data_IF_980105681314
#
_entry.id   IF_980105681314
#
_cell.length_a   1.000
_cell.length_b   1.000
_cell.length_c   1.000
_cell.angle_alpha   90.00
_cell.angle_beta   90.00
_cell.angle_gamma   90.00
#
_symmetry.space_group_name_H-M   'P 1'
#
loop_
_entity.id
_entity.type
_entity.pdbx_description
1 polymer ?
#
# COMPACT_ATOMS: atom_id res chain seq x y z
N UNK A 1 -33.67 -4.85 22.66
CA UNK A 1 -32.43 -5.37 23.35
C UNK A 1 -31.88 -6.56 22.98
N UNK A 2 -32.88 -7.88 23.24
CA UNK A 2 -31.67 -9.15 23.50
C UNK A 2 -32.04 -9.31 21.67
N UNK A 3 -33.11 -9.29 20.87
CA UNK A 3 -33.04 -9.35 19.58
C UNK A 3 -31.91 -8.77 18.92
N UNK A 4 -31.83 -7.47 19.03
CA UNK A 4 -31.16 -6.74 18.20
C UNK A 4 -29.46 -7.02 18.48
N UNK A 5 -29.18 -7.59 19.53
CA UNK A 5 -27.83 -8.30 20.05
C UNK A 5 -27.56 -9.08 19.37
N UNK A 6 -28.71 -10.07 19.14
CA UNK A 6 -28.73 -11.47 18.30
C UNK A 6 -28.64 -11.15 17.05
N UNK A 7 -29.26 -9.90 16.15
CA UNK A 7 -29.14 -9.39 14.98
C UNK A 7 -27.75 -9.11 15.05
N UNK A 8 -26.84 -8.59 15.43
CA UNK A 8 -25.42 -7.89 15.52
C UNK A 8 -24.56 -8.91 15.97
N UNK A 9 -24.70 -10.20 16.52
CA UNK A 9 -23.95 -11.24 16.17
C UNK A 9 -23.99 -11.93 15.30
N UNK A 10 -25.47 -12.15 14.75
CA UNK A 10 -24.94 -12.53 13.43
C UNK A 10 -24.74 -12.09 12.34
N UNK A 11 -24.72 -10.77 11.81
CA UNK A 11 -23.84 -9.92 10.91
C UNK A 11 -22.63 -9.64 11.19
N UNK A 12 -21.82 -10.28 12.68
CA UNK A 12 -20.55 -10.12 12.53
C UNK A 12 -20.07 -11.54 12.13
N UNK A 13 -20.69 -12.51 12.58
CA UNK A 13 -20.32 -14.15 12.38
C UNK A 13 -20.27 -14.09 10.74
N UNK A 14 -21.47 -13.56 9.85
CA UNK A 14 -20.98 -13.81 8.50
C UNK A 14 -20.22 -12.86 8.30
N UNK A 15 -19.72 -11.68 8.57
CA UNK A 15 -18.52 -10.72 8.40
C UNK A 15 -17.75 -11.71 8.32
N UNK A 16 -17.25 -12.11 9.62
CA UNK A 16 -16.25 -13.10 9.57
C UNK A 16 -16.16 -14.55 9.11
N UNK A 17 -17.27 -14.69 8.81
CA UNK A 17 -17.19 -16.20 7.62
C UNK A 17 -16.75 -15.43 6.44
N UNK A 18 -17.36 -14.66 5.88
CA UNK A 18 -16.65 -13.90 4.70
C UNK A 18 -15.52 -13.61 4.63
N UNK A 19 -14.73 -12.71 5.98
CA UNK A 19 -13.10 -12.57 5.71
C UNK A 19 -12.35 -13.37 5.90
N UNK A 20 -12.92 -14.56 6.66
CA UNK A 20 -12.55 -16.02 6.46
C UNK A 20 -12.11 -16.92 5.07
N UNK A 21 -13.37 -16.52 4.24
CA UNK A 21 -13.25 -17.16 2.94
C UNK A 21 -12.50 -16.26 1.85
N UNK A 22 -12.56 -14.92 1.85
CA UNK A 22 -11.51 -14.52 1.07
C UNK A 22 -10.57 -14.48 1.73
N UNK A 23 -9.98 -14.74 3.02
CA UNK A 23 -8.32 -15.04 2.79
C UNK A 23 -8.08 -16.33 2.83
N UNK A 24 -9.06 -16.94 2.88
CA UNK A 24 -8.90 -18.66 2.00
C UNK A 24 -8.21 -18.56 0.90
N UNK A 25 -9.07 -17.52 0.07
CA UNK A 25 -8.20 -17.84 -1.32
C UNK A 25 -6.81 -17.23 -1.31
N UNK A 26 -5.95 -18.25 -1.29
CA UNK A 26 -4.19 -17.29 -1.59
C UNK A 26 -4.40 -17.59 -2.98
N UNK A 27 -4.10 -15.88 -2.73
CA UNK A 27 -3.92 -15.43 -4.47
C UNK A 27 -2.37 -15.91 -4.83
N UNK A 28 -2.35 -16.10 -5.71
CA UNK A 28 -1.14 -16.67 -6.82
C UNK A 28 -0.40 -15.59 -7.08
N UNK A 29 -0.99 -15.12 -7.19
CA UNK A 29 -0.24 -13.71 -7.95
C UNK A 29 -0.61 -12.25 -6.72
N UNK A 30 0.63 -11.76 -6.80
CA UNK A 30 1.28 -10.75 -6.02
C UNK A 30 0.65 -9.66 -6.72
N UNK A 31 0.59 -9.83 -7.97
CA UNK A 31 -0.29 -8.54 -8.21
C UNK A 31 -1.30 -7.97 -7.71
N UNK A 32 -2.11 -9.02 -8.72
CA UNK A 32 -3.60 -9.71 -7.93
C UNK A 32 -4.11 -9.03 -6.26
N UNK A 33 -2.91 -9.43 -5.21
CA UNK A 33 -3.05 -9.29 -4.05
C UNK A 33 -3.05 -7.62 -4.06
N UNK A 34 -2.16 -7.06 -4.07
CA UNK A 34 -2.19 -5.35 -4.12
C UNK A 34 -2.89 -4.82 -4.90
N UNK A 35 -4.01 -5.52 -6.39
CA UNK A 35 -4.61 -4.70 -6.55
C UNK A 35 -6.20 -4.67 -5.58
N UNK A 36 -6.69 -5.82 -4.94
CA UNK A 36 -7.80 -5.74 -4.20
C UNK A 36 -7.65 -5.22 -2.62
N UNK A 37 -6.10 -5.74 -2.27
CA UNK A 37 -6.10 -5.04 -1.17
C UNK A 37 -6.07 -3.09 -1.27
N UNK A 38 -5.89 -2.59 -2.35
CA UNK A 38 -6.43 -1.24 -2.79
C UNK A 38 -7.73 -0.72 -3.18
N UNK A 39 -8.49 -1.70 -3.77
CA UNK A 39 -10.31 -2.37 -3.47
C UNK A 39 -10.74 -2.14 -1.98
N UNK A 40 -10.36 -2.53 -1.37
CA UNK A 40 -11.00 -3.03 -0.27
C UNK A 40 -10.59 -1.16 0.77
N UNK A 41 -9.80 -0.79 0.48
CA UNK A 41 -9.27 0.23 1.03
C UNK A 41 -10.15 1.40 0.82
N UNK A 42 -10.26 1.65 -0.47
CA UNK A 42 -11.22 2.33 -1.15
C UNK A 42 -12.92 1.94 -0.46
N UNK A 43 -13.64 0.62 -0.18
CA UNK A 43 -14.38 0.05 0.03
C UNK A 43 -14.70 0.33 1.16
N UNK A 44 -13.54 0.51 2.16
CA UNK A 44 -13.79 0.64 3.17
C UNK A 44 -13.90 2.40 3.46
N UNK A 45 -13.28 3.56 2.96
CA UNK A 45 -12.88 4.59 3.07
C UNK A 45 -14.75 5.09 2.48
N UNK A 46 -15.39 4.40 1.48
CA UNK A 46 -16.57 4.67 0.98
C UNK A 46 -17.32 4.45 2.08
N UNK A 47 -17.75 2.95 3.16
CA UNK A 47 -18.22 2.85 4.25
C UNK A 47 -18.35 3.99 5.02
N UNK A 48 -16.98 4.51 5.22
CA UNK A 48 -16.75 5.49 6.36
C UNK A 48 -17.29 7.01 5.95
N UNK A 49 -17.26 7.01 4.54
CA UNK A 49 -18.27 8.22 4.11
C UNK A 49 -19.55 8.57 4.48
N UNK A 50 -20.19 7.28 3.91
CA UNK A 50 -21.93 6.65 3.70
C UNK A 50 -21.67 7.45 5.30
N UNK A 51 -21.17 6.40 6.09
CA UNK A 51 -21.42 6.64 7.61
C UNK A 51 -21.25 8.26 8.59
N UNK A 52 -20.51 8.92 7.40
CA UNK A 52 -20.21 10.13 8.17
C UNK A 52 -21.34 11.36 7.58
N UNK A 53 -22.41 10.89 6.55
CA UNK A 53 -23.16 11.20 6.01
C UNK A 53 -24.35 11.19 6.96
N UNK A 54 -24.69 10.11 7.01
CA UNK A 54 -25.93 9.50 8.25
C UNK A 54 -25.52 10.39 9.39
N UNK A 55 -24.41 10.42 10.06
CA UNK A 55 -24.11 11.25 11.27
C UNK A 55 -23.36 12.79 11.29
N UNK A 56 -23.75 13.51 9.99
CA UNK A 56 -24.09 15.21 9.97
C UNK A 56 -22.44 15.18 9.80
N UNK A 57 -21.24 14.57 9.98
CA UNK A 57 -20.01 14.72 9.91
C UNK A 57 -19.50 15.08 8.91
N UNK A 58 -19.94 16.13 8.39
CA UNK A 58 -19.64 17.34 6.63
C UNK A 58 -18.01 17.37 7.09
N UNK A 59 -17.16 17.72 7.50
CA UNK A 59 -16.17 17.77 8.00
C UNK A 59 -15.36 16.59 7.63
N UNK A 60 -15.49 15.57 8.16
CA UNK A 60 -14.63 14.20 7.94
C UNK A 60 -14.85 13.53 6.88
N UNK A 61 -16.25 14.01 6.52
CA UNK A 61 -16.77 13.57 4.68
C UNK A 61 -16.35 13.96 3.79
N UNK A 62 -15.71 15.39 3.78
CA UNK A 62 -14.87 15.82 3.07
C UNK A 62 -13.19 15.61 3.27
N UNK A 63 -12.87 15.46 4.03
CA UNK A 63 -11.32 14.80 4.17
C UNK A 63 -10.92 13.31 3.31
N UNK A 64 -11.86 12.56 4.09
CA UNK A 64 -11.94 11.19 3.17
C UNK A 64 -12.59 11.40 1.78
N UNK A 65 -13.19 11.70 1.71
CA UNK A 65 -13.20 12.46 -0.16
C UNK A 65 -12.00 13.05 -0.89
N UNK A 66 -11.52 13.43 -0.49
CA UNK A 66 -9.90 14.14 -0.30
C UNK A 66 -9.02 13.00 -0.83
N UNK A 67 -8.98 12.42 0.41
CA UNK A 67 -8.13 11.12 0.92
C UNK A 67 -8.33 10.25 -0.18
N UNK A 68 -9.50 9.69 -0.18
CA UNK A 68 -9.89 8.66 -1.80
C UNK A 68 -9.78 9.18 -2.97
N UNK A 69 -9.85 10.31 -3.33
CA UNK A 69 -9.71 10.58 -4.73
C UNK A 69 -7.99 10.61 -4.47
N UNK A 70 -6.97 11.28 -3.94
CA UNK A 70 -5.34 11.06 -4.14
C UNK A 70 -5.17 9.88 -3.95
N UNK A 71 -5.82 8.97 -3.20
CA UNK A 71 -5.07 7.63 -3.26
C UNK A 71 -5.68 6.72 -4.73
N UNK A 72 -6.92 6.86 -5.32
CA UNK A 72 -7.10 6.58 -6.81
C UNK A 72 -6.15 7.35 -7.72
N UNK A 73 -5.75 8.90 -7.45
CA UNK A 73 -4.92 9.06 -8.13
C UNK A 73 -3.42 8.85 -8.45
N UNK A 74 -3.02 9.01 -7.63
CA UNK A 74 -1.52 7.59 -6.35
C UNK A 74 -1.76 6.83 -7.82
N UNK A 75 -2.95 5.76 -7.53
CA UNK A 75 -3.07 4.23 -7.81
C UNK A 75 -3.14 4.44 -9.59
N UNK A 76 -4.09 4.98 -10.28
CA UNK A 76 -3.76 5.47 -11.81
C UNK A 76 -2.09 5.66 -12.03
N UNK A 77 -1.58 6.61 -11.37
CA UNK A 77 -0.30 7.15 -11.73
C UNK A 77 0.55 5.88 -11.90
N UNK A 78 0.27 5.06 -10.50
CA UNK A 78 1.36 3.39 -10.17
C UNK A 78 0.95 2.63 -11.95
N UNK A 79 -0.39 2.59 -11.79
CA UNK A 79 -0.69 1.69 -13.47
C UNK A 79 -0.29 2.06 -14.32
N UNK A 80 -0.59 3.44 -14.93
CA UNK A 80 0.35 4.19 -16.41
C UNK A 80 1.90 3.64 -16.06
N UNK A 81 2.40 3.75 -14.95
CA UNK A 81 3.70 3.73 -14.77
C UNK A 81 3.77 2.16 -15.03
N UNK A 82 3.44 1.21 -15.12
CA UNK A 82 3.42 -0.44 -14.62
C UNK A 82 3.04 -0.63 -16.31
N UNK A 83 2.49 0.09 -16.99
CA UNK A 83 1.80 -0.01 -18.13
C UNK A 83 2.93 0.19 -19.51
N UNK A 84 3.53 1.48 -18.93
CA UNK A 84 4.03 1.96 -20.21
C UNK A 84 6.07 1.43 -20.14
N UNK A 85 6.01 0.99 -19.28
CA UNK A 85 7.73 0.31 -18.73
C UNK A 85 7.60 -0.94 -19.33
N UNK A 86 8.75 -1.18 -19.83
CA UNK A 86 9.53 -2.88 -19.99
C UNK A 86 9.47 -3.25 -18.58
N UNK A 87 9.81 -3.14 -17.65
CA UNK A 87 9.46 -3.76 -15.92
C UNK A 87 8.15 -3.53 -15.42
N UNK A 88 7.72 -3.28 -15.74
CA UNK A 88 6.26 -3.61 -15.82
C UNK A 88 5.74 -2.98 -13.76
N UNK A 89 5.42 -3.93 -13.30
CA UNK A 89 5.34 -3.90 -11.83
C UNK A 89 6.51 -3.58 -11.02
N UNK A 90 7.78 -3.95 -11.53
CA UNK A 90 8.48 -3.86 -11.15
C UNK A 90 9.30 -2.49 -10.91
N UNK A 91 9.23 -2.08 -12.32
CA UNK A 91 9.24 -0.24 -12.10
C UNK A 91 8.59 0.26 -10.99
N UNK A 92 7.43 -0.26 -10.76
CA UNK A 92 6.33 0.52 -9.77
C UNK A 92 7.24 0.23 -8.41
N UNK A 93 8.03 -0.77 -8.42
CA UNK A 93 8.00 -1.01 -6.97
C UNK A 93 9.20 -0.09 -6.69
N UNK A 94 10.11 0.10 -7.63
CA UNK A 94 11.52 0.91 -7.47
C UNK A 94 10.86 2.08 -7.67
N UNK A 95 9.94 2.77 -8.32
CA UNK A 95 9.58 3.93 -8.06
C UNK A 95 8.69 4.62 -7.07
N UNK A 96 8.14 3.93 -6.37
CA UNK A 96 7.81 3.72 -4.73
C UNK A 96 9.21 3.35 -3.65
N UNK A 97 9.85 2.82 -4.08
CA UNK A 97 11.16 2.11 -2.82
C UNK A 97 11.91 3.49 -2.81
N UNK A 98 11.76 4.45 -2.45
CA UNK A 98 12.77 5.58 -1.54
C UNK A 98 12.26 5.75 -0.56
N UNK A 99 11.76 5.25 0.65
CA UNK A 99 11.76 5.86 2.16
C UNK A 99 12.55 6.66 2.80
N UNK A 100 13.96 6.90 2.38
CA UNK A 100 15.04 7.65 3.01
C UNK A 100 15.16 9.51 1.90
N UNK A 101 14.72 9.12 0.57
CA UNK A 101 15.22 10.14 -0.44
C UNK A 101 14.40 11.25 -0.03
N UNK A 102 14.23 12.51 0.41
CA UNK A 102 13.74 13.17 0.36
C UNK A 102 12.77 13.67 -1.19
N UNK A 103 14.03 13.07 -2.15
CA UNK A 103 13.50 13.86 -4.08
C UNK A 103 14.38 12.86 -4.53
N UNK A 104 14.50 12.62 -5.96
CA UNK A 104 15.41 11.92 -6.73
C UNK A 104 16.77 12.50 -6.65
N UNK A 105 17.47 13.76 -6.24
CA UNK A 105 18.79 14.11 -5.93
C UNK A 105 18.75 13.47 -4.96
N UNK A 106 18.37 13.56 -3.77
CA UNK A 106 18.92 12.66 -2.37
C UNK A 106 18.60 11.62 -2.73
N UNK A 107 18.00 10.63 -3.16
CA UNK A 107 18.17 9.78 -3.44
C UNK A 107 19.47 8.87 -4.53
N UNK A 108 19.94 9.81 -5.52
CA UNK A 108 20.88 9.79 -6.13
C UNK A 108 22.10 10.08 -5.37
N UNK A 109 21.66 10.91 -4.31
CA UNK A 109 23.00 11.22 -3.21
C UNK A 109 23.67 10.20 -2.40
N UNK A 110 22.65 9.37 -1.75
CA UNK A 110 22.50 8.09 -0.68
C UNK A 110 23.01 6.88 -1.96
N UNK A 111 22.20 6.95 -3.03
CA UNK A 111 23.01 5.86 -3.57
C UNK A 111 24.52 5.69 -3.94
N UNK A 112 24.87 6.89 -4.19
CA UNK A 112 26.09 7.29 -4.83
C UNK A 112 27.11 6.99 -3.43
N UNK A 113 26.44 7.80 -2.13
CA UNK A 113 27.16 7.27 -1.18
C UNK A 113 27.00 5.71 -0.68
N UNK A 114 26.15 5.12 -0.38
CA UNK A 114 26.25 3.56 0.14
C UNK A 114 27.61 2.98 -1.48
N UNK A 115 26.52 2.98 -2.58
CA UNK A 115 28.18 2.47 -3.56
C UNK A 115 29.45 2.60 -3.11
N UNK A 116 29.80 3.59 -2.67
CA UNK A 116 31.43 4.10 -1.88
C UNK A 116 31.60 3.24 -0.86
N UNK A 117 30.84 3.14 0.29
CA UNK A 117 30.83 2.74 1.57
C UNK A 117 31.18 0.99 1.25
N UNK A 118 30.18 0.28 0.20
CA UNK A 118 30.54 -0.93 0.11
C UNK A 118 31.57 -1.17 -0.74
N UNK A 119 31.73 -0.57 -1.32
CA UNK A 119 33.34 -0.40 -2.30
C UNK A 119 34.20 -0.75 -1.21
N UNK A 120 34.59 0.47 -0.64
CA UNK A 120 35.42 0.97 0.76
C UNK A 120 35.53 -0.71 1.56
N UNK A 121 34.05 -1.27 2.00
CA UNK A 121 34.46 -2.26 2.61
C UNK A 121 34.65 -3.71 2.46
N UNK A 122 34.53 -3.78 1.03
CA UNK A 122 34.75 -4.99 0.16
C UNK A 122 36.28 -5.12 -0.18
N UNK A 123 36.99 -4.06 -0.71
CA UNK A 123 38.77 -3.84 -0.27
C UNK A 123 39.11 -3.82 0.64
N UNK A 124 38.82 -2.80 2.14
CA UNK A 124 38.59 -3.55 3.25
C UNK A 124 39.53 -4.97 3.97
N UNK A 125 37.98 -5.90 3.31
CA UNK A 125 38.00 -7.22 3.36
C UNK A 125 38.72 -7.89 2.80
N UNK A 126 39.36 -7.71 1.30
CA UNK A 126 40.18 -8.57 0.93
C UNK A 126 41.47 -7.89 1.43
N UNK A 127 41.78 -6.97 1.16
CA UNK A 127 42.95 -6.48 2.09
C UNK A 127 43.87 -7.39 3.25
N UNK A 128 42.56 -7.64 4.01
CA UNK A 128 42.32 -7.88 5.63
C UNK A 128 42.67 -9.97 5.50
N UNK A 129 42.24 -10.30 3.91
CA UNK A 129 42.01 -11.75 3.89
C UNK A 129 43.34 -12.28 3.10
N UNK A 130 44.53 -11.05 2.77
CA UNK A 130 45.71 -11.09 2.52
C UNK A 130 47.10 -11.01 3.15
N UNK A 131 46.60 -11.20 4.62
CA UNK A 131 47.18 -10.75 5.68
C UNK A 131 47.12 -12.37 6.47
#
# INVERSE_FOLDING_TARGET
MKEEIRGSAFSAQEEVKRFKKENDVTRRFKGNRVQFEFNEDIADNLKQIDWSIEHGKTGFCRELIAETLTNIKKRNKLIRIADTSEGGWDTVKLYEFNIVASDSEDESKINRADNKAVKKKKTQQKASRLL
#
